data_IF_121772007949
#
_entry.id   IF_121772007949
#
_cell.length_a   1.000
_cell.length_b   1.000
_cell.length_c   1.000
_cell.angle_alpha   90.00
_cell.angle_beta   90.00
_cell.angle_gamma   90.00
#
_symmetry.space_group_name_H-M   'P 1'
#
loop_
_entity.id
_entity.type
_entity.pdbx_description
1 polymer ?
#
# COMPACT_ATOMS: atom_id res chain seq x y z
N UNK A 1 13.89 9.80 1.99
CA UNK A 1 14.08 8.31 1.81
C UNK A 1 13.82 7.94 3.10
N UNK A 2 12.56 6.54 3.31
CA UNK A 2 12.52 5.80 4.51
C UNK A 2 13.94 4.96 4.90
N UNK A 3 14.62 5.11 5.87
CA UNK A 3 15.79 4.34 6.30
C UNK A 3 15.26 3.52 7.45
N UNK A 4 15.67 1.80 6.93
CA UNK A 4 15.53 0.60 7.07
C UNK A 4 16.94 0.15 7.66
N UNK A 5 17.34 0.08 8.80
CA UNK A 5 18.30 -0.97 8.98
C UNK A 5 18.21 -2.06 9.90
N UNK A 6 18.91 -3.36 9.99
CA UNK A 6 19.00 -4.31 11.01
C UNK A 6 19.41 -3.29 12.54
N UNK A 7 19.10 -3.66 13.45
CA UNK A 7 19.62 -3.28 14.40
C UNK A 7 20.62 -4.09 14.91
N UNK A 8 21.82 -3.42 15.35
CA UNK A 8 23.16 -4.04 15.77
C UNK A 8 23.27 -4.86 17.18
N UNK A 9 22.18 -5.32 17.85
CA UNK A 9 21.50 -5.78 18.77
C UNK A 9 21.08 -7.34 19.07
N UNK A 10 20.18 -7.52 18.01
CA UNK A 10 19.96 -8.61 17.63
C UNK A 10 18.95 -9.44 16.22
N UNK A 11 19.17 -10.86 16.12
CA UNK A 11 19.08 -11.23 14.76
C UNK A 11 17.59 -10.60 14.28
N UNK A 12 17.07 -10.37 13.44
CA UNK A 12 15.78 -9.74 13.05
C UNK A 12 15.00 -8.68 13.38
N UNK A 13 16.18 -7.94 14.35
CA UNK A 13 15.51 -6.44 14.93
C UNK A 13 16.13 -5.61 14.18
N UNK A 14 15.15 -4.59 13.75
CA UNK A 14 15.41 -3.17 12.37
C UNK A 14 14.95 -2.09 13.63
N UNK A 15 15.58 -1.35 12.65
CA UNK A 15 15.34 0.69 12.85
C UNK A 15 14.52 1.01 11.66
N UNK A 16 13.66 1.22 11.56
CA UNK A 16 12.89 2.18 11.17
C UNK A 16 13.08 3.76 11.42
N UNK A 17 13.40 4.69 10.62
CA UNK A 17 13.69 6.27 10.59
C UNK A 17 13.33 7.13 9.75
N UNK A 18 13.16 8.27 9.94
CA UNK A 18 12.23 9.16 9.00
C UNK A 18 12.32 10.47 9.30
N UNK A 19 12.49 11.43 8.00
CA UNK A 19 13.05 12.95 8.43
C UNK A 19 11.06 13.25 7.97
N UNK A 20 10.72 14.47 8.64
CA UNK A 20 9.10 15.27 8.57
C UNK A 20 9.33 15.33 6.72
N UNK A 21 10.09 15.48 5.93
CA UNK A 21 10.10 15.56 4.72
C UNK A 21 10.09 13.94 3.97
N UNK A 22 10.14 12.93 4.96
CA UNK A 22 9.56 11.79 3.88
C UNK A 22 7.94 11.31 4.23
N UNK A 23 7.72 11.91 5.69
CA UNK A 23 6.22 11.94 5.91
C UNK A 23 5.70 12.83 6.00
N UNK A 24 5.42 13.94 4.68
CA UNK A 24 4.67 15.32 5.01
C UNK A 24 3.43 15.40 5.30
N UNK A 25 2.72 14.39 4.84
CA UNK A 25 0.83 14.23 5.59
C UNK A 25 1.18 13.41 6.93
N UNK A 26 2.53 12.97 7.43
CA UNK A 26 2.22 12.55 9.38
C UNK A 26 1.57 11.16 8.78
N UNK A 27 1.08 10.39 7.61
CA UNK A 27 0.72 9.25 7.99
C UNK A 27 1.59 7.72 8.95
N UNK A 28 2.84 7.59 8.40
CA UNK A 28 3.64 6.51 9.15
C UNK A 28 3.53 7.36 10.28
N UNK A 29 3.62 8.24 11.01
CA UNK A 29 3.39 9.16 12.41
C UNK A 29 2.08 8.68 12.96
N UNK A 30 1.21 8.80 11.94
CA UNK A 30 -0.48 8.37 12.99
C UNK A 30 -0.31 6.70 12.94
N UNK A 31 -0.13 6.19 11.72
CA UNK A 31 0.03 4.51 11.98
C UNK A 31 0.72 3.83 13.33
N UNK A 32 1.94 4.43 13.94
CA UNK A 32 2.27 4.71 14.83
C UNK A 32 2.06 4.61 16.13
N UNK A 33 1.87 5.89 15.96
CA UNK A 33 0.80 6.37 17.38
C UNK A 33 -0.27 6.12 17.57
N UNK A 34 -0.98 5.53 16.34
CA UNK A 34 -2.21 4.96 16.95
C UNK A 34 -2.28 3.48 17.10
N UNK A 35 -1.16 2.51 17.59
CA UNK A 35 -0.96 1.38 17.48
C UNK A 35 -1.19 0.90 15.95
N UNK A 36 -1.77 1.38 15.26
CA UNK A 36 -1.96 0.49 13.48
C UNK A 36 -0.71 -0.28 13.10
N UNK A 37 -0.18 0.47 13.13
CA UNK A 37 1.43 -0.43 12.57
C UNK A 37 1.78 -1.68 13.43
N UNK A 38 2.23 -1.36 14.50
CA UNK A 38 2.50 -2.57 15.33
C UNK A 38 1.06 -3.99 14.98
N UNK A 39 -0.11 -3.91 15.62
CA UNK A 39 -1.25 -4.48 15.37
C UNK A 39 -1.02 -5.08 14.03
N UNK A 40 -0.72 -4.46 12.78
CA UNK A 40 -0.57 -4.57 11.77
C UNK A 40 0.25 -5.69 10.80
N UNK A 41 1.45 -5.49 11.95
CA UNK A 41 2.50 -6.17 12.02
C UNK A 41 2.64 -7.51 12.58
N UNK A 42 1.92 -7.65 13.71
CA UNK A 42 1.27 -8.75 14.66
C UNK A 42 0.37 -9.65 13.26
N UNK A 43 -0.43 -9.00 13.04
CA UNK A 43 -1.61 -9.71 12.47
C UNK A 43 -0.72 -10.30 10.97
N UNK A 44 0.44 -9.82 10.45
CA UNK A 44 1.25 -10.10 9.32
C UNK A 44 1.92 -11.20 10.08
N UNK A 45 2.59 -11.78 10.98
CA UNK A 45 3.40 -12.69 11.55
C UNK A 45 2.44 -13.90 12.15
N UNK A 46 1.25 -13.31 12.52
CA UNK A 46 0.03 -14.47 13.08
C UNK A 46 0.05 -15.70 11.61
N UNK A 47 0.27 -17.18 11.76
CA UNK A 47 0.13 -17.75 10.36
C UNK A 47 -1.09 -18.27 10.31
N UNK A 48 -1.32 -17.76 8.56
CA UNK A 48 -2.86 -17.48 8.01
C UNK A 48 -3.00 -19.47 8.11
N UNK A 49 -3.74 -19.79 9.34
CA UNK A 49 -4.46 -20.62 9.55
C UNK A 49 -6.06 -20.71 9.31
N UNK A 50 -6.97 -21.70 8.20
CA UNK A 50 -8.33 -21.20 8.38
C UNK A 50 -9.00 -21.86 9.89
N UNK A 51 -9.32 -20.56 10.19
CA UNK A 51 -10.44 -20.54 11.55
C UNK A 51 -9.49 -20.54 12.82
N UNK A 52 -8.23 -20.18 12.79
CA UNK A 52 -7.48 -20.04 13.89
C UNK A 52 -6.76 -18.47 13.90
N UNK A 53 -6.78 -18.24 14.80
CA UNK A 53 -5.79 -17.16 15.34
C UNK A 53 -5.34 -17.27 16.84
N UNK A 54 -3.50 -17.15 16.42
CA UNK A 54 -3.10 -17.18 18.07
C UNK A 54 -3.26 -15.76 18.48
N UNK A 55 -4.17 -15.37 18.87
CA UNK A 55 -4.56 -13.96 19.93
C UNK A 55 -6.02 -14.32 20.48
N UNK A 56 -5.69 -13.58 21.46
CA UNK A 56 -6.99 -13.63 21.94
C UNK A 56 -8.36 -12.82 21.22
N UNK A 57 -9.69 -12.94 21.06
CA UNK A 57 -10.65 -12.20 20.68
C UNK A 57 -10.28 -10.75 20.60
N UNK A 58 -9.79 -10.15 21.78
CA UNK A 58 -9.97 -8.54 21.85
C UNK A 58 -8.64 -8.32 21.02
N UNK A 59 -7.83 -8.87 21.01
CA UNK A 59 -6.90 -8.90 19.83
C UNK A 59 -7.11 -9.06 18.50
N UNK A 60 -7.52 -10.09 18.23
CA UNK A 60 -8.07 -10.37 16.90
C UNK A 60 -8.63 -9.07 16.42
N UNK A 61 -9.50 -8.57 16.80
CA UNK A 61 -10.53 -7.70 16.81
C UNK A 61 -9.53 -6.16 16.46
N UNK A 62 -8.29 -6.40 17.23
CA UNK A 62 -7.28 -4.97 17.15
C UNK A 62 -6.49 -5.16 15.88
N UNK A 63 -6.30 -6.08 15.64
CA UNK A 63 -5.48 -6.47 14.63
C UNK A 63 -6.40 -6.53 13.31
N UNK A 64 -7.63 -7.21 13.22
CA UNK A 64 -8.71 -6.63 12.09
C UNK A 64 -8.73 -5.08 11.99
N UNK A 65 -8.93 -4.30 12.68
CA UNK A 65 -9.02 -2.70 12.93
C UNK A 65 -7.85 -2.31 11.97
N UNK A 66 -7.38 -2.42 12.70
CA UNK A 66 -5.35 -1.94 12.18
C UNK A 66 -5.34 -2.55 10.76
N UNK A 67 -5.26 -3.88 10.38
CA UNK A 67 -5.35 -4.54 8.80
C UNK A 67 -6.29 -3.41 7.99
N UNK A 68 -7.64 -3.32 8.04
CA UNK A 68 -8.61 -2.60 7.62
C UNK A 68 -7.90 -1.06 7.22
N UNK A 69 -7.42 -0.64 8.57
CA UNK A 69 -7.25 0.70 7.98
C UNK A 69 -5.68 0.92 7.52
N UNK A 70 -5.15 0.02 7.45
CA UNK A 70 -3.85 -0.07 6.53
C UNK A 70 -4.59 -0.19 5.45
N UNK A 71 -5.50 -1.44 4.87
CA UNK A 71 -5.61 -1.60 3.77
C UNK A 71 -6.42 -0.11 2.80
N UNK A 72 -7.22 0.47 3.48
CA UNK A 72 -8.01 1.81 3.14
C UNK A 72 -6.73 2.72 2.88
N UNK A 73 -5.53 2.77 3.46
CA UNK A 73 -4.73 3.72 3.35
C UNK A 73 -3.73 3.31 2.10
N UNK A 74 -3.32 2.27 2.20
CA UNK A 74 -2.44 1.56 0.89
C UNK A 74 -3.71 1.60 -0.34
N UNK A 75 -4.67 1.48 -0.52
CA UNK A 75 -5.06 1.18 -2.01
C UNK A 75 -5.79 2.71 -1.86
N UNK A 76 -5.97 4.09 -1.22
CA UNK A 76 -5.75 5.00 -1.50
C UNK A 76 -4.85 5.41 -2.55
N UNK A 77 -3.60 5.33 -1.72
CA UNK A 77 -2.57 5.38 -2.41
C UNK A 77 -1.98 4.93 -3.16
N UNK A 78 -2.62 3.27 -3.77
CA UNK A 78 -1.97 2.76 -4.87
C UNK A 78 -3.13 3.61 -5.99
N UNK A 79 -3.91 3.81 -6.07
CA UNK A 79 -4.99 4.89 -6.60
C UNK A 79 -4.26 5.72 -7.15
N UNK A 80 -3.86 6.76 -6.20
CA UNK A 80 -3.05 7.64 -6.27
C UNK A 80 -1.75 7.51 -7.22
N UNK A 81 -0.81 6.63 -7.14
CA UNK A 81 -0.09 6.02 -7.66
C UNK A 81 -0.05 5.57 -9.01
N UNK A 82 -0.85 4.89 -9.42
CA UNK A 82 -1.58 4.33 -10.61
C UNK A 82 -1.91 5.61 -11.51
N UNK A 83 -2.72 6.62 -10.78
CA UNK A 83 -2.99 7.87 -11.66
C UNK A 83 -1.58 9.00 -11.71
N UNK A 84 -0.74 9.03 -10.87
CA UNK A 84 0.54 9.58 -11.31
C UNK A 84 1.31 9.01 -12.33
N UNK A 85 1.41 8.01 -12.45
CA UNK A 85 2.54 7.00 -13.13
C UNK A 85 1.61 7.38 -15.06
N UNK A 86 0.60 7.63 -14.54
CA UNK A 86 -0.45 7.05 -16.04
C UNK A 86 -0.84 8.76 -16.80
N UNK A 87 -0.95 9.46 -16.01
CA UNK A 87 -0.92 11.32 -16.28
C UNK A 87 0.75 11.76 -17.06
N UNK A 88 1.67 11.10 -15.69
CA UNK A 88 2.82 11.49 -16.80
C UNK A 88 3.09 10.91 -18.01
N UNK A 89 2.62 9.83 -18.74
CA UNK A 89 2.68 9.23 -19.90
C UNK A 89 1.72 10.46 -20.97
N UNK A 90 1.13 10.59 -20.52
CA UNK A 90 -0.11 11.38 -21.12
C UNK A 90 0.80 12.82 -21.47
N UNK A 91 1.31 13.42 -20.57
CA UNK A 91 2.37 14.80 -21.22
C UNK A 91 3.57 14.70 -21.28
N UNK A 92 3.98 13.04 -21.04
CA UNK A 92 5.09 13.07 -22.03
C UNK A 92 5.61 11.43 -22.07
N UNK A 93 5.06 10.89 -23.62
CA UNK A 93 5.18 10.04 -23.74
C UNK A 93 5.98 8.75 -23.65
N UNK A 94 7.51 9.34 -23.36
CA UNK A 94 9.07 9.07 -23.13
C UNK A 94 8.67 8.75 -21.28
N UNK A 95 7.77 9.43 -20.94
CA UNK A 95 7.73 9.26 -19.31
C UNK A 95 7.36 8.43 -18.91
N UNK A 96 6.05 8.17 -17.80
CA UNK A 96 5.34 7.24 -16.81
C UNK A 96 5.21 5.80 -17.83
N UNK A 97 4.35 5.12 -17.36
CA UNK A 97 3.97 3.68 -17.11
C UNK A 97 2.64 3.87 -18.72
N UNK A 98 2.82 2.43 -19.32
CA UNK A 98 2.04 1.90 -20.40
C UNK A 98 0.95 1.49 -19.50
N UNK A 99 -0.41 0.98 -20.22
CA UNK A 99 -0.89 0.11 -18.61
C UNK A 99 -1.13 -1.05 -18.99
N UNK A 100 0.05 -1.44 -19.96
CA UNK A 100 0.60 -2.55 -19.87
C UNK A 100 1.79 -2.78 -18.55
N UNK A 101 2.75 -1.51 -18.67
CA UNK A 101 3.60 -1.81 -17.61
C UNK A 101 2.91 -1.84 -16.30
N UNK A 102 1.72 -0.85 -16.27
CA UNK A 102 0.59 -1.39 -14.76
C UNK A 102 0.11 -1.98 -14.70
N UNK A 103 -0.49 -3.14 -15.54
CA UNK A 103 -0.86 -4.40 -15.19
C UNK A 103 0.26 -5.21 -14.98
N UNK A 104 1.54 -5.06 -15.36
CA UNK A 104 2.24 -5.86 -14.78
C UNK A 104 2.56 -5.82 -13.32
N UNK A 105 2.58 -4.38 -12.32
CA UNK A 105 2.94 -4.16 -11.46
C UNK A 105 2.00 -4.58 -10.44
N UNK A 106 0.96 -4.28 -10.95
CA UNK A 106 -0.41 -4.95 -10.09
C UNK A 106 -0.46 -6.15 -9.96
N UNK A 107 -0.55 -6.76 -11.12
CA UNK A 107 -0.26 -8.72 -10.99
C UNK A 107 1.05 -9.34 -12.03
N UNK A 108 1.80 -9.42 -10.72
CA UNK A 108 3.00 -9.47 -11.44
C UNK A 108 2.40 -11.17 -11.93
N UNK A 109 1.99 -12.04 -11.67
CA UNK A 109 1.98 -13.67 -11.53
C UNK A 109 0.74 -13.56 -12.72
N UNK A 110 0.32 -12.79 -13.57
CA UNK A 110 -0.51 -13.06 -14.75
C UNK A 110 -0.20 -13.17 -15.47
N UNK A 111 -0.21 -14.42 -16.21
CA UNK A 111 0.92 -14.80 -17.76
C UNK A 111 0.12 -13.85 -18.99
N UNK A 112 -1.18 -13.34 -19.36
CA UNK A 112 -1.10 -12.27 -20.00
C UNK A 112 -1.86 -11.00 -19.42
N UNK A 113 -0.78 -10.07 -18.81
CA UNK A 113 -0.96 -8.65 -18.43
C UNK A 113 -1.51 -8.00 -19.66
N UNK A 114 -2.09 -8.13 -20.46
CA UNK A 114 -2.65 -6.97 -21.78
C UNK A 114 -4.36 -7.52 -21.37
N UNK A 115 -4.60 -8.60 -21.17
CA UNK A 115 -6.26 -8.38 -20.87
C UNK A 115 -6.76 -8.14 -19.53
N UNK A 116 -5.55 -7.50 -18.59
CA UNK A 116 -6.09 -6.67 -17.59
C UNK A 116 -6.06 -5.33 -17.74
N UNK A 117 -5.76 -5.26 -18.97
CA UNK A 117 -5.93 -3.50 -19.23
C UNK A 117 -7.48 -2.92 -18.23
N UNK A 118 -8.42 -3.27 -19.24
CA UNK A 118 -9.76 -2.71 -18.38
C UNK A 118 -10.00 -2.64 -16.76
N UNK A 119 -9.57 -3.62 -16.17
CA UNK A 119 -9.24 -3.63 -14.71
C UNK A 119 -8.67 -2.26 -14.27
N UNK A 120 -7.07 -2.47 -14.78
CA UNK A 120 -6.39 -1.02 -14.63
C UNK A 120 -6.93 0.25 -15.09
N UNK A 121 -7.73 -0.22 -15.74
CA UNK A 121 -8.15 1.17 -16.20
C UNK A 121 -9.62 1.69 -15.43
N UNK A 122 -10.31 0.41 -14.84
CA UNK A 122 -11.10 0.50 -13.99
C UNK A 122 -10.51 1.19 -12.72
N UNK A 123 -9.35 0.78 -12.00
CA UNK A 123 -8.76 1.45 -10.78
C UNK A 123 -8.17 2.68 -10.79
N UNK A 124 -7.76 2.77 -12.11
CA UNK A 124 -7.44 4.27 -12.38
C UNK A 124 -8.76 5.47 -12.33
N UNK A 125 -9.47 4.74 -12.71
CA UNK A 125 -10.85 5.89 -13.01
C UNK A 125 -11.15 6.06 -11.13
N UNK A 126 -11.06 4.75 -10.72
CA UNK A 126 -11.66 5.28 -9.01
C UNK A 126 -10.63 6.02 -8.33
N UNK A 127 -9.42 5.78 -8.90
CA UNK A 127 -7.90 6.76 -8.30
C UNK A 127 -8.29 8.49 -8.57
N UNK A 128 -8.90 8.60 -10.03
CA UNK A 128 -9.12 9.87 -10.32
C UNK A 128 -10.53 9.99 -9.53
N UNK A 129 -11.50 9.74 -9.03
CA UNK A 129 -12.51 9.99 -8.67
C UNK A 129 -12.05 10.42 -7.00
N UNK A 130 -10.98 9.35 -6.59
CA UNK A 130 -10.98 9.53 -5.03
C UNK A 130 -9.64 10.71 -4.47
N UNK A 131 -9.09 11.28 -5.80
CA UNK A 131 -8.09 12.16 -5.91
C UNK A 131 -8.95 13.57 -5.97
N UNK A 132 -10.22 13.64 -6.40
CA UNK A 132 -11.39 14.66 -6.90
C UNK A 132 -11.01 15.27 -8.13
N UNK A 133 -10.30 14.74 -8.95
CA UNK A 133 -10.59 14.50 -10.46
C UNK A 133 -11.72 14.57 -10.87
N UNK A 134 -13.05 15.20 -10.78
CA UNK A 134 -13.81 14.35 -12.00
C UNK A 134 -13.44 14.09 -13.85
N UNK A 135 -13.53 12.72 -14.19
CA UNK A 135 -13.70 12.84 -15.05
C UNK A 135 -14.68 13.60 -15.82
N UNK A 136 -14.70 14.30 -16.48
CA UNK A 136 -15.92 14.76 -17.06
C UNK A 136 -15.64 14.38 -18.53
#
# INVERSE_FOLDING_TARGET
>A
MLNVQPSDTRAGAFTVSWTPDDDPDGHLLQALTSGHLESALEALADPVKFGETSATDTQALARLRSVQWMLDRLERRRGALLVALRDRRATDPAAGASWADLAKALYPEDPDPQRLRSKVQTLHAAGLKKAGRHTG
#
